data_IF_417532379696
#
_entry.id   IF_417532379696
#
_cell.length_a   1.000
_cell.length_b   1.000
_cell.length_c   1.000
_cell.angle_alpha   90.00
_cell.angle_beta   90.00
_cell.angle_gamma   90.00
#
_symmetry.space_group_name_H-M   'P 1'
#
loop_
_entity.id
_entity.type
_entity.pdbx_description
1 polymer ?
#
# COMPACT_ATOMS: atom_id res chain seq x y z
N UNK A 1 49.31 27.34 -16.54
CA UNK A 1 47.82 27.29 -16.09
C UNK A 1 46.77 26.74 -17.38
N UNK A 2 46.86 25.69 -17.43
CA UNK A 2 46.01 25.51 -18.54
C UNK A 2 44.58 25.84 -18.79
N UNK A 3 44.19 26.55 -19.97
CA UNK A 3 42.87 27.18 -20.61
C UNK A 3 41.89 26.09 -20.39
N UNK A 4 42.17 25.09 -20.43
CA UNK A 4 40.90 23.58 -20.77
C UNK A 4 40.25 23.60 -19.64
N UNK A 5 40.78 24.19 -18.46
CA UNK A 5 40.05 23.86 -17.04
C UNK A 5 39.05 24.83 -16.81
N UNK A 6 38.98 26.32 -17.81
CA UNK A 6 37.83 26.85 -17.40
C UNK A 6 36.54 27.23 -18.20
N UNK A 7 36.72 26.53 -19.24
CA UNK A 7 35.31 26.18 -19.96
C UNK A 7 34.41 25.42 -19.45
N UNK A 8 35.13 24.17 -19.17
CA UNK A 8 34.62 22.61 -18.80
C UNK A 8 34.13 23.19 -17.41
N UNK A 9 34.75 23.84 -16.59
CA UNK A 9 34.02 23.27 -15.31
C UNK A 9 32.46 23.83 -15.20
N UNK A 10 31.98 24.47 -15.68
CA UNK A 10 30.15 25.09 -15.72
C UNK A 10 29.50 23.62 -16.05
N UNK A 11 30.26 23.12 -17.18
CA UNK A 11 29.56 21.50 -18.01
C UNK A 11 30.13 20.75 -16.71
N UNK A 12 30.55 20.28 -16.50
CA UNK A 12 30.75 19.74 -15.23
C UNK A 12 29.97 19.69 -14.04
N UNK A 13 30.22 21.09 -13.11
CA UNK A 13 28.73 21.06 -12.57
C UNK A 13 27.52 20.99 -12.92
N UNK A 14 26.68 21.37 -14.14
CA UNK A 14 25.79 20.70 -14.41
C UNK A 14 25.30 19.32 -14.64
N UNK A 15 26.63 18.69 -15.24
CA UNK A 15 26.41 17.25 -15.15
C UNK A 15 26.48 16.67 -13.95
N UNK A 16 27.26 16.93 -12.40
CA UNK A 16 27.34 16.86 -10.98
C UNK A 16 25.47 16.98 -11.12
N UNK A 17 25.56 18.37 -10.94
CA UNK A 17 23.76 18.68 -10.30
C UNK A 17 22.54 17.83 -10.88
N UNK A 18 22.66 17.63 -12.19
CA UNK A 18 22.01 16.49 -13.15
C UNK A 18 21.99 15.10 -12.41
N UNK A 19 22.81 14.56 -12.52
CA UNK A 19 23.41 13.08 -11.48
C UNK A 19 23.06 13.35 -9.71
N UNK A 20 22.93 14.51 -9.19
CA UNK A 20 22.26 14.47 -7.88
C UNK A 20 20.72 14.32 -7.92
N UNK A 21 20.49 15.15 -8.94
CA UNK A 21 19.00 14.88 -9.01
C UNK A 21 18.55 13.65 -9.33
N UNK A 22 18.94 12.97 -10.44
CA UNK A 22 18.48 11.64 -10.26
C UNK A 22 19.06 10.61 -9.32
N UNK A 23 19.38 10.73 -8.06
CA UNK A 23 19.86 10.05 -7.33
C UNK A 23 18.79 10.52 -6.23
N UNK A 24 18.11 11.60 -6.07
CA UNK A 24 17.08 11.69 -5.22
C UNK A 24 15.62 11.72 -4.91
N UNK A 25 15.35 10.58 -5.71
CA UNK A 25 13.66 10.19 -5.86
C UNK A 25 13.57 8.41 -5.21
N UNK A 26 14.27 8.96 -3.63
CA UNK A 26 13.53 7.95 -2.73
C UNK A 26 12.40 8.31 -1.82
N UNK A 27 11.16 8.81 -2.65
CA UNK A 27 9.89 8.90 -2.07
C UNK A 27 8.92 7.95 -3.12
N UNK A 28 8.79 6.68 -1.91
CA UNK A 28 7.81 6.37 -1.58
C UNK A 28 6.53 6.45 -2.21
N UNK A 29 6.05 5.77 -3.62
CA UNK A 29 5.39 5.61 -4.17
C UNK A 29 5.16 4.26 -4.00
N UNK A 30 4.08 3.58 -2.94
CA UNK A 30 4.16 2.51 -2.48
C UNK A 30 3.02 1.76 -3.70
N UNK A 31 3.20 0.71 -4.31
CA UNK A 31 2.28 0.43 -5.42
C UNK A 31 1.52 -0.18 -4.71
N UNK A 32 -0.48 -0.03 -5.16
CA UNK A 32 -1.52 -0.75 -5.25
C UNK A 32 -0.84 -2.07 -5.11
N UNK A 33 -1.18 -2.74 -3.88
CA UNK A 33 -0.97 -4.14 -3.38
C UNK A 33 -2.36 -4.88 -3.65
N UNK A 34 -2.87 -6.11 -4.42
CA UNK A 34 -4.01 -6.80 -4.25
C UNK A 34 -3.88 -7.64 -3.04
N UNK A 35 -5.14 -7.57 -2.08
CA UNK A 35 -4.89 -8.60 -0.98
C UNK A 35 -6.09 -9.35 -1.19
N UNK A 36 -6.44 -10.60 -0.78
CA UNK A 36 -7.63 -11.38 -0.50
C UNK A 36 -7.82 -11.57 0.91
N UNK A 37 -8.35 -11.33 1.25
CA UNK A 37 -8.40 -11.49 2.87
C UNK A 37 -10.26 -12.58 2.95
N UNK A 38 -9.68 -13.78 3.84
CA UNK A 38 -10.87 -14.62 4.23
C UNK A 38 -11.13 -14.80 5.45
N UNK A 39 -12.22 -14.67 5.85
CA UNK A 39 -12.79 -14.98 7.26
C UNK A 39 -13.94 -15.99 7.46
N UNK A 40 -13.31 -16.82 8.20
CA UNK A 40 -13.71 -18.05 8.76
C UNK A 40 -15.07 -18.44 10.16
N UNK A 41 -15.94 -18.53 9.69
CA UNK A 41 -16.62 -18.75 11.46
C UNK A 41 -16.47 -19.94 11.76
N UNK A 42 -15.40 -20.37 13.11
CA UNK A 42 -14.98 -21.29 13.28
C UNK A 42 -15.51 -21.85 14.85
N UNK A 43 -16.71 -20.82 15.25
CA UNK A 43 -17.33 -21.02 16.95
C UNK A 43 -18.16 -22.76 16.72
N UNK A 44 -17.69 -22.85 18.12
CA UNK A 44 -18.20 -24.85 18.34
C UNK A 44 -19.60 -24.69 17.82
N UNK A 45 -20.64 -23.49 18.30
CA UNK A 45 -21.75 -23.70 18.61
C UNK A 45 -22.56 -22.93 17.21
N UNK A 46 -23.45 -23.83 17.05
CA UNK A 46 -24.12 -23.76 15.69
C UNK A 46 -25.11 -22.78 15.53
N UNK A 47 -25.20 -21.89 16.94
CA UNK A 47 -26.50 -21.07 16.57
C UNK A 47 -25.49 -19.73 16.87
N UNK A 48 -24.67 -19.61 16.98
CA UNK A 48 -23.46 -18.55 17.36
C UNK A 48 -23.72 -18.08 15.80
N UNK A 49 -24.01 -16.30 15.72
CA UNK A 49 -23.72 -15.86 14.03
C UNK A 49 -22.01 -14.59 14.37
N UNK A 50 -21.74 -15.40 13.84
CA UNK A 50 -20.31 -14.39 13.86
C UNK A 50 -20.32 -13.00 12.73
N UNK A 51 -21.24 -12.14 12.99
CA UNK A 51 -21.59 -10.22 12.50
C UNK A 51 -20.13 -9.34 12.27
N UNK A 52 -19.73 -9.45 11.10
CA UNK A 52 -18.41 -8.94 10.99
C UNK A 52 -18.72 -7.65 10.03
N UNK A 53 -18.28 -6.44 10.12
CA UNK A 53 -18.21 -5.35 9.84
C UNK A 53 -16.98 -5.30 8.76
N UNK A 54 -16.74 -5.19 7.87
CA UNK A 54 -15.16 -4.48 6.91
C UNK A 54 -15.72 -3.88 6.51
N UNK A 55 -15.08 -2.94 6.94
CA UNK A 55 -14.46 -1.30 6.39
C UNK A 55 -13.53 -1.01 6.17
N UNK A 56 -12.76 -0.58 4.84
CA UNK A 56 -11.80 -0.01 4.58
C UNK A 56 -11.51 1.63 4.29
N UNK A 57 -10.74 2.17 4.48
CA UNK A 57 -10.55 3.97 4.31
C UNK A 57 -11.63 4.14 3.42
N UNK A 58 -11.67 3.97 2.13
CA UNK A 58 -12.07 4.33 0.55
C UNK A 58 -13.29 3.06 0.21
N UNK A 59 -12.91 1.99 1.09
CA UNK A 59 -14.69 0.68 0.59
C UNK A 59 -15.33 0.66 1.53
N UNK A 60 -16.47 0.45 1.88
CA UNK A 60 -17.45 0.12 2.51
C UNK A 60 -18.06 -0.95 1.93
N UNK A 61 -17.46 -2.00 2.70
CA UNK A 61 -17.68 -3.74 2.27
C UNK A 61 -19.17 -3.70 3.10
N UNK A 62 -19.23 -3.59 3.84
CA UNK A 62 -20.77 -3.40 4.75
C UNK A 62 -20.63 -4.79 6.00
N UNK A 63 -22.08 -5.00 6.56
CA UNK A 63 -22.32 -6.13 7.52
C UNK A 63 -22.09 -7.35 6.46
N UNK A 64 -21.54 -8.69 7.21
CA UNK A 64 -21.82 -9.88 7.11
C UNK A 64 -21.81 -10.87 8.31
N UNK A 65 -22.93 -11.44 8.38
CA UNK A 65 -23.48 -12.33 9.38
C UNK A 65 -22.74 -14.11 8.72
N UNK A 66 -22.21 -14.43 9.27
CA UNK A 66 -21.46 -16.00 8.81
C UNK A 66 -21.83 -16.79 10.24
N UNK A 67 -22.36 -18.07 9.49
CA UNK A 67 -23.31 -18.89 10.46
C UNK A 67 -21.91 -20.20 10.87
N UNK A 68 -22.37 -20.76 12.09
CA UNK A 68 -21.20 -21.88 11.84
C UNK A 68 -20.65 -22.79 10.64
N UNK A 69 -19.19 -22.38 10.07
CA UNK A 69 -18.23 -23.07 9.69
C UNK A 69 -18.29 -21.92 7.99
N UNK A 70 -18.82 -21.19 7.59
CA UNK A 70 -19.40 -19.98 7.03
C UNK A 70 -17.95 -19.68 6.42
N UNK A 71 -17.96 -19.15 5.23
CA UNK A 71 -16.80 -18.10 5.25
C UNK A 71 -17.13 -16.95 3.99
N UNK A 72 -16.59 -16.04 4.45
CA UNK A 72 -16.78 -14.69 3.93
C UNK A 72 -15.35 -14.73 3.13
N UNK A 73 -14.97 -14.17 1.96
CA UNK A 73 -13.89 -13.50 1.14
C UNK A 73 -14.29 -12.17 0.49
N UNK A 74 -13.63 -11.54 0.25
CA UNK A 74 -13.40 -10.43 -0.32
C UNK A 74 -11.57 -9.78 -0.92
N UNK A 75 -11.62 -8.55 -2.01
CA UNK A 75 -10.39 -8.64 -2.00
C UNK A 75 -10.41 -6.77 -1.95
N UNK A 76 -8.73 -6.16 -1.88
CA UNK A 76 -9.28 -4.94 -2.27
C UNK A 76 -7.90 -4.65 -2.36
N UNK A 77 -7.32 -3.09 -2.93
CA UNK A 77 -6.38 -3.04 -2.90
C UNK A 77 -5.78 -2.15 -2.08
N UNK A 78 -4.23 -1.98 -1.83
CA UNK A 78 -3.57 -1.09 -0.93
C UNK A 78 -3.66 0.30 -1.04
N UNK A 79 -4.26 1.30 -0.73
CA UNK A 79 -3.76 2.72 -1.08
C UNK A 79 -1.82 2.77 -1.77
N UNK A 80 -2.19 4.04 -2.28
CA UNK A 80 -0.58 4.50 -2.91
C UNK A 80 0.19 5.15 -1.84
N UNK A 81 -0.22 5.35 -0.60
CA UNK A 81 0.41 5.82 0.73
C UNK A 81 1.02 4.98 1.85
N UNK A 82 1.10 3.34 1.41
CA UNK A 82 1.33 2.49 2.15
C UNK A 82 0.81 2.04 3.48
N UNK A 83 -0.13 2.88 3.78
CA UNK A 83 -1.25 2.43 4.64
C UNK A 83 -1.95 1.56 4.92
N UNK A 84 -1.90 0.39 5.33
CA UNK A 84 -2.97 -0.67 5.71
C UNK A 84 -4.21 -0.30 6.02
N UNK A 85 -5.24 -0.70 5.61
CA UNK A 85 -6.66 0.04 6.14
C UNK A 85 -6.54 -0.86 7.53
N UNK A 86 -6.99 -0.91 8.48
CA UNK A 86 -7.30 -1.61 9.17
C UNK A 86 -8.78 -2.09 9.43
N UNK A 87 -8.61 -3.08 9.48
CA UNK A 87 -9.96 -3.81 9.59
C UNK A 87 -10.66 -3.83 10.51
N UNK A 88 -11.46 -3.32 11.48
CA UNK A 88 -12.56 -3.37 12.81
C UNK A 88 -13.00 -4.42 12.59
N UNK A 89 -12.80 -5.51 13.50
CA UNK A 89 -13.36 -6.92 13.44
C UNK A 89 -14.09 -6.78 14.70
#
# INVERSE_FOLDING_TARGET
MSPFLRNDLPLLLVFVVVLSITTSTEEGFAQPKHRRVRIRNLLENTTEILRVHCKSKDDDIGWHDLVTRESFTFEFYSNMGGTTLLLQI
#
